data_IF_296271836536
#
_entry.id   IF_296271836536
#
_cell.length_a   1.000
_cell.length_b   1.000
_cell.length_c   1.000
_cell.angle_alpha   90.00
_cell.angle_beta   90.00
_cell.angle_gamma   90.00
#
_symmetry.space_group_name_H-M   'P 1'
#
loop_
_entity.id
_entity.type
_entity.pdbx_description
1 polymer ?
#
# COMPACT_ATOMS: atom_id res chain seq x y z
N UNK A 1 52.56 10.79 12.19
CA UNK A 1 53.71 11.06 11.14
C UNK A 1 53.33 10.79 10.23
N UNK A 2 53.06 12.42 9.87
CA UNK A 2 53.25 12.86 8.17
C UNK A 2 52.74 11.88 6.51
N UNK A 3 51.63 13.05 6.37
CA UNK A 3 51.56 12.69 5.04
C UNK A 3 50.28 12.74 4.24
N UNK A 4 49.18 13.95 4.50
CA UNK A 4 48.41 14.35 4.07
C UNK A 4 48.23 15.92 3.96
N UNK A 5 49.17 16.08 3.42
CA UNK A 5 48.68 17.96 2.93
C UNK A 5 49.91 17.74 1.54
N UNK A 6 48.77 17.78 0.62
CA UNK A 6 49.54 18.73 -0.75
C UNK A 6 48.53 18.11 -2.35
N UNK A 7 47.21 18.44 -1.82
CA UNK A 7 46.77 18.20 -3.09
C UNK A 7 45.51 19.89 -3.26
N UNK A 8 45.66 20.35 -2.64
CA UNK A 8 44.78 22.22 -2.50
C UNK A 8 45.13 22.93 -2.71
N UNK A 9 46.33 23.05 -3.82
CA UNK A 9 47.05 24.74 -4.05
C UNK A 9 47.71 24.58 -5.39
N UNK A 10 47.32 23.48 -6.68
CA UNK A 10 47.54 23.52 -7.69
C UNK A 10 47.02 23.80 -8.69
N UNK A 11 45.52 24.42 -8.24
CA UNK A 11 44.09 24.90 -9.49
C UNK A 11 44.31 26.32 -9.30
N UNK A 12 44.75 27.06 -8.49
CA UNK A 12 44.74 28.39 -8.44
C UNK A 12 45.39 29.83 -9.20
N UNK A 13 46.44 28.92 -10.28
CA UNK A 13 47.72 29.67 -11.02
C UNK A 13 47.84 29.51 -12.02
N UNK A 14 46.62 29.18 -12.67
CA UNK A 14 46.91 29.39 -14.26
C UNK A 14 45.78 30.43 -15.02
N UNK A 15 45.79 31.19 -14.36
CA UNK A 15 44.92 32.62 -15.17
C UNK A 15 44.93 34.15 -15.07
N UNK A 16 46.21 34.58 -15.01
CA UNK A 16 46.82 35.82 -14.94
C UNK A 16 47.97 35.44 -16.28
N UNK A 17 48.14 35.87 -17.01
CA UNK A 17 49.28 36.65 -17.82
C UNK A 17 48.50 36.33 -19.15
N UNK A 18 47.82 37.42 -20.04
CA UNK A 18 48.08 37.75 -20.98
C UNK A 18 47.11 38.92 -21.63
N UNK A 19 47.39 40.12 -21.18
CA UNK A 19 47.49 41.24 -21.51
C UNK A 19 48.34 42.37 -22.14
N UNK A 20 48.36 42.67 -23.38
CA UNK A 20 49.17 43.90 -23.87
C UNK A 20 49.78 43.33 -24.94
N UNK A 21 49.67 44.51 -26.05
CA UNK A 21 50.70 44.69 -27.71
C UNK A 21 49.18 43.89 -28.66
N UNK A 22 48.62 44.83 -29.30
CA UNK A 22 49.06 45.73 -30.72
C UNK A 22 48.59 46.48 -31.39
N UNK A 23 48.73 47.54 -31.43
CA UNK A 23 48.82 48.93 -32.54
C UNK A 23 48.06 49.05 -33.40
N UNK A 24 47.38 49.45 -33.90
CA UNK A 24 46.82 50.80 -35.59
C UNK A 24 47.22 49.85 -36.81
N UNK A 25 46.01 50.03 -37.22
CA UNK A 25 46.00 50.85 -38.44
C UNK A 25 44.79 49.95 -39.41
N UNK A 26 43.92 51.02 -39.38
CA UNK A 26 43.66 52.06 -40.01
C UNK A 26 42.71 51.47 -41.69
N UNK A 27 41.60 52.05 -41.82
CA UNK A 27 41.13 52.20 -43.15
C UNK A 27 39.51 52.29 -42.79
N UNK A 28 38.58 53.17 -43.46
CA UNK A 28 37.22 53.49 -42.98
C UNK A 28 36.29 52.55 -44.00
N UNK A 29 35.65 52.56 -43.49
CA UNK A 29 33.97 52.64 -44.68
C UNK A 29 32.92 52.83 -43.41
N UNK A 30 32.36 54.08 -44.18
CA UNK A 30 31.29 54.67 -43.53
C UNK A 30 29.77 53.43 -43.93
N UNK A 31 29.73 52.60 -42.65
CA UNK A 31 28.30 51.99 -42.50
C UNK A 31 27.01 52.68 -41.60
N UNK A 32 26.19 53.21 -42.40
CA UNK A 32 25.09 54.03 -41.95
C UNK A 32 24.46 53.13 -40.93
N UNK A 33 24.75 53.49 -39.16
CA UNK A 33 24.20 52.87 -38.33
C UNK A 33 23.16 53.92 -38.21
N UNK A 34 21.48 53.52 -38.49
CA UNK A 34 20.44 53.60 -38.35
C UNK A 34 20.49 53.42 -36.98
N UNK A 35 20.84 54.18 -35.63
CA UNK A 35 20.12 53.77 -34.72
C UNK A 35 18.58 53.86 -34.46
N UNK A 36 17.90 53.08 -34.73
CA UNK A 36 16.05 52.90 -34.64
C UNK A 36 16.04 52.89 -33.14
N UNK A 37 16.23 53.99 -32.29
CA UNK A 37 15.39 54.56 -31.15
C UNK A 37 14.59 54.35 -30.64
N UNK A 38 14.35 53.59 -30.16
CA UNK A 38 13.02 52.46 -29.37
C UNK A 38 12.16 53.89 -29.08
N UNK A 39 11.32 54.68 -29.58
CA UNK A 39 10.43 55.38 -29.26
C UNK A 39 9.90 55.12 -27.60
N UNK A 40 9.41 55.67 -27.08
CA UNK A 40 8.96 55.43 -25.43
C UNK A 40 7.44 54.21 -25.63
N UNK A 41 7.05 54.64 -26.87
CA UNK A 41 6.10 53.82 -27.52
C UNK A 41 6.70 51.89 -26.99
N UNK A 42 7.94 52.30 -27.89
CA UNK A 42 7.97 50.82 -28.35
C UNK A 42 9.25 50.01 -27.00
N UNK A 43 8.91 51.32 -25.61
CA UNK A 43 9.75 50.32 -24.30
C UNK A 43 8.54 50.14 -23.77
N UNK A 44 7.27 51.02 -24.06
CA UNK A 44 5.92 50.61 -22.99
C UNK A 44 5.57 49.50 -23.43
N UNK A 45 5.46 48.80 -24.82
CA UNK A 45 5.09 47.85 -25.40
C UNK A 45 5.96 46.65 -25.20
N UNK A 46 7.02 46.67 -25.07
CA UNK A 46 7.85 45.77 -24.18
C UNK A 46 7.93 45.67 -23.09
N UNK A 47 7.55 46.75 -21.86
CA UNK A 47 7.67 46.40 -20.44
C UNK A 47 6.28 45.65 -20.67
N UNK A 48 5.03 46.21 -21.12
CA UNK A 48 3.68 45.40 -20.78
C UNK A 48 4.04 44.02 -21.30
N UNK A 49 4.80 43.49 -22.19
CA UNK A 49 5.18 42.43 -22.89
C UNK A 49 5.56 41.36 -21.94
N UNK A 50 6.69 41.93 -21.16
CA UNK A 50 7.58 41.44 -20.14
C UNK A 50 6.80 41.23 -18.99
N UNK A 51 6.10 42.29 -18.58
CA UNK A 51 4.96 42.25 -17.66
C UNK A 51 3.98 40.98 -17.27
N UNK A 52 3.25 41.12 -18.79
CA UNK A 52 2.11 40.13 -19.48
C UNK A 52 3.03 38.50 -19.04
N UNK A 53 4.26 38.49 -19.72
CA UNK A 53 4.95 37.40 -20.06
C UNK A 53 5.11 36.70 -18.26
N UNK A 54 5.83 37.83 -17.17
CA UNK A 54 5.67 37.39 -15.90
C UNK A 54 4.75 37.26 -15.05
N UNK A 55 3.76 37.82 -15.48
CA UNK A 55 1.76 37.43 -15.08
C UNK A 55 1.45 35.99 -15.48
N UNK A 56 1.71 35.48 -16.55
CA UNK A 56 1.14 34.67 -17.49
C UNK A 56 2.10 33.01 -16.35
N UNK A 57 3.81 33.38 -16.67
CA UNK A 57 4.40 32.41 -15.71
C UNK A 57 4.18 32.62 -14.41
N UNK A 58 3.61 33.56 -13.25
CA UNK A 58 3.46 33.26 -11.95
C UNK A 58 2.28 32.90 -12.17
N UNK A 59 1.29 33.15 -12.93
CA UNK A 59 -0.07 32.03 -12.94
C UNK A 59 0.05 30.87 -13.45
N UNK A 60 0.77 29.93 -14.05
CA UNK A 60 0.83 28.90 -14.81
C UNK A 60 1.85 28.38 -13.48
N UNK A 61 3.13 28.61 -12.61
CA UNK A 61 3.08 28.37 -11.73
C UNK A 61 2.24 28.05 -10.17
N UNK A 62 1.02 28.83 -10.22
CA UNK A 62 0.10 28.54 -9.30
C UNK A 62 -1.59 27.82 -9.73
N UNK A 63 -0.70 27.35 -10.77
CA UNK A 63 -1.84 26.17 -11.42
C UNK A 63 -1.41 24.81 -10.54
N UNK A 64 -2.37 24.07 -9.94
CA UNK A 64 -2.02 23.01 -9.69
C UNK A 64 -1.54 22.05 -10.05
N UNK A 65 -0.92 21.93 -11.52
CA UNK A 65 -0.88 21.12 -12.34
C UNK A 65 -0.32 19.84 -11.88
N UNK A 66 0.39 19.64 -10.54
CA UNK A 66 0.54 18.65 -9.75
C UNK A 66 -1.05 18.16 -9.45
N UNK A 67 -1.54 18.33 -9.08
CA UNK A 67 -2.85 17.99 -8.33
C UNK A 67 -4.09 17.21 -9.29
N UNK A 68 -3.71 17.75 -10.57
CA UNK A 68 -4.96 17.56 -12.04
C UNK A 68 -3.65 15.95 -12.54
N UNK A 69 -2.37 16.12 -12.78
CA UNK A 69 -1.41 15.21 -13.37
C UNK A 69 -1.67 13.78 -12.60
N UNK A 70 -1.64 14.58 -11.02
CA UNK A 70 -1.74 13.10 -9.87
C UNK A 70 -3.08 13.11 -9.79
N UNK A 71 -3.92 12.96 -10.52
CA UNK A 71 -5.46 12.59 -10.52
C UNK A 71 -5.46 11.37 -11.27
N UNK A 72 -5.51 9.99 -10.45
CA UNK A 72 -5.21 8.93 -11.05
C UNK A 72 -6.01 8.62 -11.98
N UNK A 73 -5.44 7.87 -13.30
CA UNK A 73 -6.27 7.21 -14.01
C UNK A 73 -6.87 5.91 -13.42
N UNK A 74 -7.81 5.39 -13.50
CA UNK A 74 -8.73 3.89 -12.29
C UNK A 74 -9.07 4.30 -11.35
N UNK A 75 -8.72 5.58 -10.52
CA UNK A 75 -9.13 6.15 -9.07
C UNK A 75 -10.61 5.90 -8.88
N UNK A 76 -10.40 5.42 -7.69
CA UNK A 76 -12.30 5.32 -7.29
C UNK A 76 -12.69 6.95 -6.70
N UNK A 77 -13.95 7.32 -6.89
CA UNK A 77 -14.49 8.86 -6.47
C UNK A 77 -15.64 8.27 -6.08
N UNK A 78 -16.20 9.46 -5.07
CA UNK A 78 -17.70 8.52 -4.25
C UNK A 78 -18.42 10.15 -5.30
N UNK A 79 -20.03 9.94 -4.81
CA UNK A 79 -21.17 10.25 -5.84
C UNK A 79 -21.08 12.06 -5.30
N UNK A 80 -20.38 12.35 -4.32
CA UNK A 80 -20.62 13.80 -3.00
C UNK A 80 -19.01 14.30 -3.84
N UNK A 81 -17.89 13.42 -4.23
CA UNK A 81 -16.62 14.39 -4.00
C UNK A 81 -16.93 14.58 -6.72
N UNK A 82 -17.24 13.52 -6.80
CA UNK A 82 -17.94 14.11 -8.07
C UNK A 82 -18.76 15.47 -8.27
N UNK A 83 -19.41 16.03 -7.41
CA UNK A 83 -20.71 16.95 -7.35
C UNK A 83 -19.23 18.52 -7.00
N UNK A 84 -18.72 17.75 -5.98
CA UNK A 84 -17.34 18.88 -5.50
C UNK A 84 -16.78 19.31 -6.83
N UNK A 85 -16.11 18.32 -7.55
CA UNK A 85 -15.40 18.32 -9.21
C UNK A 85 -15.89 19.26 -9.95
N UNK A 86 -17.44 18.53 -10.33
CA UNK A 86 -18.42 19.48 -11.01
C UNK A 86 -18.53 21.35 -10.77
N UNK A 87 -18.47 21.45 -9.27
CA UNK A 87 -18.76 22.52 -8.76
C UNK A 87 -17.16 23.07 -8.81
N UNK A 88 -16.54 23.01 -9.04
CA UNK A 88 -14.95 23.50 -9.65
C UNK A 88 -14.37 23.97 -8.06
N UNK A 89 -13.21 24.61 -7.88
CA UNK A 89 -12.38 25.02 -6.84
C UNK A 89 -11.79 23.59 -6.33
N UNK A 90 -12.01 22.66 -6.35
CA UNK A 90 -11.02 21.41 -6.37
C UNK A 90 -9.65 21.48 -6.69
N UNK A 91 -9.30 21.91 -7.79
CA UNK A 91 -8.10 22.22 -8.93
C UNK A 91 -7.95 23.90 -8.89
N UNK A 92 -8.70 24.39 -8.21
CA UNK A 92 -7.90 25.91 -8.10
C UNK A 92 -8.81 26.53 -9.29
N UNK A 93 -9.17 28.40 -8.54
CA UNK A 93 -10.21 29.17 -9.89
C UNK A 93 -10.09 29.30 -11.24
N UNK A 94 -9.11 28.17 -11.91
CA UNK A 94 -8.92 28.68 -12.85
C UNK A 94 -9.04 26.75 -13.86
N UNK A 95 -9.38 26.30 -13.18
CA UNK A 95 -9.38 24.91 -13.66
C UNK A 95 -10.93 24.44 -13.11
N UNK A 96 -11.59 23.79 -14.09
CA UNK A 96 -12.79 23.10 -14.48
C UNK A 96 -12.75 21.82 -14.30
N UNK A 97 -13.83 20.83 -14.00
CA UNK A 97 -13.54 19.85 -14.38
C UNK A 97 -15.32 19.69 -14.63
N UNK A 98 -15.42 18.10 -15.90
CA UNK A 98 -16.75 18.18 -16.18
C UNK A 98 -16.51 16.83 -16.48
N UNK A 99 -17.95 16.05 -15.96
CA UNK A 99 -17.55 14.36 -16.21
C UNK A 99 -18.91 14.53 -17.22
N UNK A 100 -17.74 13.91 -17.83
CA UNK A 100 -18.73 13.52 -19.57
C UNK A 100 -19.62 11.83 -19.14
N UNK A 101 -20.67 12.24 -18.95
CA UNK A 101 -21.44 10.71 -19.12
C UNK A 101 -21.27 10.48 -20.38
N UNK A 102 -20.83 8.83 -20.16
CA UNK A 102 -20.41 8.25 -21.11
C UNK A 102 -22.15 7.37 -20.90
N UNK A 103 -22.99 7.16 -21.92
CA UNK A 103 -24.45 6.39 -21.96
C UNK A 103 -23.53 5.06 -21.76
N UNK A 104 -24.31 4.57 -21.19
CA UNK A 104 -24.20 2.85 -21.03
C UNK A 104 -24.46 2.35 -22.89
N UNK A 105 -23.37 2.03 -22.92
CA UNK A 105 -23.83 0.50 -24.14
C UNK A 105 -23.85 -0.43 -23.07
N UNK A 106 -25.13 -0.26 -23.39
CA UNK A 106 -26.33 -1.69 -23.23
C UNK A 106 -25.66 -2.82 -23.80
N UNK A 107 -24.65 -3.39 -23.53
CA UNK A 107 -24.60 -4.72 -23.76
C UNK A 107 -25.48 -5.65 -23.11
N UNK A 108 -26.65 -5.27 -22.88
CA UNK A 108 -27.81 -6.37 -22.37
C UNK A 108 -27.88 -7.47 -23.79
N UNK A 109 -27.02 -8.68 -23.24
CA UNK A 109 -27.46 -10.16 -23.57
C UNK A 109 -28.80 -10.36 -22.59
N UNK A 110 -29.87 -10.91 -23.50
CA UNK A 110 -31.38 -10.93 -23.21
C UNK A 110 -31.00 -12.30 -21.79
N UNK A 111 -30.87 -11.62 -21.01
CA UNK A 111 -31.39 -12.75 -19.90
C UNK A 111 -33.05 -12.88 -19.89
N UNK A 112 -32.81 -14.17 -20.47
CA UNK A 112 -34.35 -15.22 -20.12
C UNK A 112 -34.75 -14.81 -18.65
N UNK A 113 -35.68 -14.79 -18.60
CA UNK A 113 -36.84 -14.33 -17.39
C UNK A 113 -37.26 -15.95 -17.25
N UNK A 114 -37.13 -16.49 -16.98
CA UNK A 114 -38.00 -17.83 -16.41
C UNK A 114 -39.00 -17.39 -14.98
N UNK A 115 -39.95 -17.47 -15.41
CA UNK A 115 -40.89 -17.14 -14.41
C UNK A 115 -41.31 -18.42 -13.95
N UNK A 116 -41.08 -19.07 -12.60
CA UNK A 116 -41.86 -20.12 -11.63
C UNK A 116 -41.83 -19.57 -10.10
N UNK A 117 -43.18 -19.40 -10.11
CA UNK A 117 -43.74 -19.04 -8.80
C UNK A 117 -43.13 -17.60 -8.19
N UNK A 118 -43.78 -16.63 -8.57
CA UNK A 118 -44.28 -15.60 -7.88
C UNK A 118 -43.20 -14.71 -7.31
N UNK A 119 -41.46 -15.19 -6.90
CA UNK A 119 -40.63 -14.42 -6.33
C UNK A 119 -39.78 -13.76 -7.07
N UNK A 120 -39.64 -12.80 -7.80
CA UNK A 120 -38.06 -12.14 -8.26
C UNK A 120 -37.52 -12.70 -7.40
N UNK A 121 -36.42 -13.43 -7.95
CA UNK A 121 -34.74 -13.85 -7.42
C UNK A 121 -33.92 -12.78 -8.40
N UNK A 122 -33.41 -11.92 -7.83
CA UNK A 122 -32.19 -11.77 -8.64
C UNK A 122 -31.24 -12.41 -8.39
N UNK A 123 -31.26 -13.29 -9.31
CA UNK A 123 -29.57 -14.03 -9.28
C UNK A 123 -28.53 -12.94 -10.41
N UNK A 124 -27.53 -12.74 -9.51
CA UNK A 124 -26.27 -12.64 -10.11
C UNK A 124 -26.09 -10.61 -10.61
N UNK A 125 -26.19 -9.49 -9.74
CA UNK A 125 -25.85 -8.50 -10.50
C UNK A 125 -24.17 -9.00 -10.75
N UNK A 126 -24.13 -8.87 -12.19
CA UNK A 126 -22.72 -8.38 -12.19
C UNK A 126 -22.55 -7.27 -11.94
N UNK A 127 -21.27 -6.80 -10.73
CA UNK A 127 -20.96 -5.44 -10.88
C UNK A 127 -20.63 -4.54 -12.00
N UNK A 128 -21.41 -4.00 -12.07
CA UNK A 128 -21.02 -2.56 -13.12
C UNK A 128 -20.46 -1.72 -12.94
N UNK A 129 -18.98 -1.97 -12.71
CA UNK A 129 -18.11 -0.75 -13.06
C UNK A 129 -18.76 0.22 -13.50
N UNK A 130 -19.50 1.12 -13.03
CA UNK A 130 -19.53 2.81 -13.92
C UNK A 130 -18.67 3.72 -13.60
N UNK A 131 -17.47 3.29 -15.23
CA UNK A 131 -16.50 4.19 -15.15
C UNK A 131 -17.10 5.65 -15.40
N UNK A 132 -16.64 6.36 -15.32
CA UNK A 132 -16.88 8.01 -15.60
C UNK A 132 -15.57 8.58 -16.01
N UNK A 133 -15.77 9.90 -16.98
CA UNK A 133 -14.86 10.71 -17.41
C UNK A 133 -14.91 11.80 -17.51
N UNK A 134 -13.87 12.42 -16.48
CA UNK A 134 -13.43 13.34 -15.82
C UNK A 134 -12.18 14.13 -17.02
N UNK A 135 -13.08 15.30 -17.66
CA UNK A 135 -12.47 16.57 -18.83
C UNK A 135 -12.03 17.63 -17.87
N UNK A 136 -10.53 17.77 -17.55
CA UNK A 136 -10.21 18.87 -16.77
C UNK A 136 -9.87 19.93 -17.84
N UNK A 137 -10.35 21.18 -18.02
CA UNK A 137 -10.13 22.44 -18.68
C UNK A 137 -9.65 23.57 -17.92
N UNK A 138 -8.81 24.40 -18.53
CA UNK A 138 -7.97 25.38 -18.18
C UNK A 138 -8.79 27.17 -18.67
N UNK A 139 -9.85 27.44 -17.95
CA UNK A 139 -10.51 28.43 -18.05
C UNK A 139 -11.85 27.91 -19.11
N UNK A 140 -12.11 27.01 -18.38
CA UNK A 140 -13.37 25.81 -18.56
C UNK A 140 -13.29 26.16 -20.54
N UNK A 141 -12.40 26.41 -20.90
CA UNK A 141 -12.28 26.61 -22.60
C UNK A 141 -10.89 24.82 -22.75
N UNK A 142 -9.29 25.27 -22.58
CA UNK A 142 -8.29 24.88 -23.06
C UNK A 142 -8.73 23.03 -22.58
N UNK A 143 -8.78 21.99 -22.59
CA UNK A 143 -8.97 20.84 -22.69
C UNK A 143 -6.78 20.60 -21.99
N UNK A 144 -7.18 20.00 -20.55
CA UNK A 144 -5.88 20.16 -20.43
C UNK A 144 -5.54 18.25 -19.94
N UNK A 145 -6.67 17.52 -19.93
CA UNK A 145 -6.52 15.98 -19.63
C UNK A 145 -7.96 15.74 -19.29
N UNK A 146 -8.36 14.40 -19.77
CA UNK A 146 -8.90 13.33 -19.43
C UNK A 146 -8.43 11.75 -18.71
N UNK A 147 -9.56 11.89 -17.34
CA UNK A 147 -9.09 10.43 -16.25
C UNK A 147 -10.59 9.87 -16.67
N UNK A 148 -10.15 8.59 -16.63
CA UNK A 148 -10.93 7.61 -16.16
C UNK A 148 -11.13 7.55 -14.89
N UNK A 149 -12.10 7.29 -13.94
CA UNK A 149 -12.78 7.00 -12.70
C UNK A 149 -13.65 6.05 -12.89
N UNK A 150 -13.88 5.46 -11.12
CA UNK A 150 -14.37 4.60 -10.97
C UNK A 150 -15.42 5.45 -10.01
N UNK A 151 -16.83 5.00 -9.93
CA UNK A 151 -17.67 5.10 -9.31
C UNK A 151 -18.04 4.53 -8.01
N UNK A 152 -17.60 5.42 -6.77
CA UNK A 152 -18.01 4.14 -5.63
C UNK A 152 -19.80 4.19 -5.64
N UNK A 153 -20.32 2.84 -5.48
CA UNK A 153 -21.74 3.05 -5.37
C UNK A 153 -21.89 3.23 -4.28
N UNK A 154 -21.06 2.58 -3.15
CA UNK A 154 -21.45 2.63 -1.63
C UNK A 154 -21.15 3.98 -0.74
N UNK A 155 -21.98 5.05 -0.52
CA UNK A 155 -21.30 6.05 0.43
C UNK A 155 -20.92 6.04 1.60
N UNK A 156 -21.46 4.68 2.14
CA UNK A 156 -21.39 4.52 3.70
C UNK A 156 -20.97 3.40 3.65
N UNK A 157 -20.02 3.02 4.86
CA UNK A 157 -19.68 1.59 5.47
C UNK A 157 -19.80 1.65 7.04
N UNK A 158 -19.97 0.34 7.36
CA UNK A 158 -19.75 0.06 8.98
C UNK A 158 -17.87 -0.12 9.34
N UNK A 159 -17.75 1.12 10.03
CA UNK A 159 -16.51 1.69 10.53
C UNK A 159 -16.29 0.41 12.16
N UNK A 160 -15.20 -0.26 12.14
CA UNK A 160 -14.98 -0.64 13.01
C UNK A 160 -14.09 -0.13 14.14
N UNK A 161 -12.71 -1.00 14.48
CA UNK A 161 -11.57 -0.23 15.16
C UNK A 161 -10.99 -1.46 16.13
N UNK A 162 -12.28 -2.71 15.97
CA UNK A 162 -11.93 -4.00 16.80
C UNK A 162 -10.12 -4.43 16.77
N UNK A 163 -9.64 -4.94 17.38
CA UNK A 163 -8.73 -5.66 17.26
C UNK A 163 -9.39 -7.37 16.93
N UNK A 164 -8.31 -7.65 16.31
CA UNK A 164 -8.63 -8.89 15.04
C UNK A 164 -7.47 -9.78 14.95
N UNK A 165 -7.60 -11.12 15.25
CA UNK A 165 -6.72 -12.42 15.21
C UNK A 165 -6.78 -12.44 13.61
N UNK A 166 -5.60 -12.96 12.84
CA UNK A 166 -5.76 -13.57 11.81
C UNK A 166 -4.58 -14.69 11.85
N UNK A 167 -5.48 -15.26 11.28
CA UNK A 167 -4.82 -16.93 10.59
C UNK A 167 -4.85 -17.03 9.23
N UNK A 168 -3.49 -17.21 8.87
CA UNK A 168 -3.55 -17.60 7.40
C UNK A 168 -3.22 -18.86 6.95
N UNK A 169 -3.07 -19.78 6.21
CA UNK A 169 -2.28 -20.59 5.86
C UNK A 169 -1.75 -20.31 4.45
N UNK A 170 -0.74 -20.99 4.15
CA UNK A 170 0.02 -20.71 2.56
C UNK A 170 -0.28 -21.84 2.01
N UNK A 171 -0.01 -21.39 0.68
CA UNK A 171 -0.02 -21.89 -0.90
C UNK A 171 1.12 -22.77 -0.75
N UNK A 172 1.36 -24.37 -0.26
CA UNK A 172 2.60 -25.21 0.29
C UNK A 172 3.10 -24.85 1.09
N UNK A 173 4.47 -25.22 1.30
CA UNK A 173 4.99 -24.55 2.78
C UNK A 173 6.37 -23.53 2.57
N UNK A 174 6.46 -22.65 3.38
CA UNK A 174 7.44 -21.66 3.08
C UNK A 174 8.69 -22.16 3.76
N UNK A 175 9.79 -22.29 2.94
CA UNK A 175 11.19 -22.74 3.56
C UNK A 175 11.44 -21.28 4.00
N UNK A 176 11.84 -20.83 5.38
CA UNK A 176 12.04 -20.06 6.44
C UNK A 176 13.46 -19.92 7.12
N UNK A 177 14.21 -21.04 6.91
CA UNK A 177 15.21 -21.22 6.80
C UNK A 177 16.38 -22.35 7.12
N UNK A 178 17.37 -23.15 7.12
CA UNK A 178 18.35 -24.15 6.84
C UNK A 178 18.78 -24.20 8.47
N UNK A 179 19.15 -25.63 8.45
CA UNK A 179 20.64 -26.10 9.16
C UNK A 179 20.91 -27.03 8.41
N UNK A 180 22.07 -27.47 8.96
CA UNK A 180 22.73 -28.67 8.28
C UNK A 180 22.27 -30.27 9.06
N UNK A 181 22.40 -31.10 8.71
CA UNK A 181 21.77 -32.74 9.53
C UNK A 181 23.23 -33.28 9.92
N UNK A 182 23.15 -33.90 11.31
CA UNK A 182 24.12 -34.26 11.38
C UNK A 182 23.83 -35.82 11.40
N UNK A 183 24.72 -36.52 9.89
CA UNK A 183 24.93 -37.41 10.24
C UNK A 183 26.11 -38.17 10.53
N UNK A 184 25.92 -39.88 10.22
CA UNK A 184 27.04 -40.83 11.08
C UNK A 184 28.60 -40.07 10.52
N UNK A 185 28.57 -39.60 8.96
CA UNK A 185 29.77 -38.94 8.50
C UNK A 185 30.30 -37.51 8.90
N UNK A 186 29.25 -37.19 9.41
CA UNK A 186 29.61 -35.55 9.66
C UNK A 186 28.39 -34.68 9.40
N UNK A 187 28.43 -33.33 9.86
CA UNK A 187 27.47 -32.24 9.09
C UNK A 187 27.11 -32.42 7.77
N UNK A 188 25.78 -32.32 7.01
CA UNK A 188 25.78 -32.40 5.40
C UNK A 188 24.57 -30.93 5.79
N UNK A 189 25.07 -29.89 4.83
CA UNK A 189 24.08 -29.25 4.43
C UNK A 189 23.15 -29.30 3.21
N UNK A 190 21.68 -30.05 3.42
CA UNK A 190 21.04 -30.04 2.04
C UNK A 190 20.66 -29.27 1.78
N UNK A 191 20.80 -28.44 2.10
CA UNK A 191 19.99 -27.25 1.25
C UNK A 191 20.50 -26.26 0.04
N UNK A 192 21.97 -26.19 0.69
CA UNK A 192 22.94 -25.69 -0.04
C UNK A 192 23.46 -26.82 -0.99
N UNK A 193 23.33 -27.82 -0.71
CA UNK A 193 23.18 -28.82 -1.97
C UNK A 193 22.35 -29.30 -3.29
N UNK A 194 21.43 -29.06 -2.69
CA UNK A 194 19.79 -29.08 -3.79
C UNK A 194 19.59 -27.71 -4.46
N UNK A 195 20.27 -26.70 -3.58
CA UNK A 195 19.87 -25.16 -4.17
C UNK A 195 18.49 -24.93 -3.45
N UNK A 196 18.10 -25.44 -2.55
CA UNK A 196 16.68 -24.83 -1.77
C UNK A 196 17.55 -23.52 -0.93
N UNK A 197 16.40 -22.24 -1.37
CA UNK A 197 16.33 -21.00 -0.49
C UNK A 197 15.72 -20.75 0.30
N UNK A 198 15.85 -19.97 1.18
CA UNK A 198 15.30 -19.14 1.85
C UNK A 198 13.80 -18.53 1.09
N UNK A 199 12.70 -18.38 1.53
CA UNK A 199 11.97 -17.73 0.55
C UNK A 199 11.22 -18.71 -0.58
N UNK A 200 11.90 -19.98 -0.63
CA UNK A 200 11.16 -20.98 -1.43
C UNK A 200 9.70 -21.28 -0.76
N UNK A 201 8.94 -21.57 -1.56
CA UNK A 201 7.73 -22.31 -0.99
C UNK A 201 7.40 -23.75 -1.91
N UNK A 202 7.05 -24.95 -0.89
CA UNK A 202 7.32 -26.29 -1.44
C UNK A 202 5.97 -26.57 -1.50
N UNK A 203 5.49 -26.97 -3.19
CA UNK A 203 4.17 -27.29 -3.25
C UNK A 203 4.11 -28.54 -3.22
N UNK A 204 5.25 -29.57 -3.77
CA UNK A 204 5.41 -31.06 -3.85
C UNK A 204 6.31 -31.80 -3.85
N UNK A 205 6.46 -32.96 -3.20
CA UNK A 205 7.33 -33.79 -3.08
C UNK A 205 7.30 -35.43 -3.52
N UNK A 206 8.02 -35.61 -4.64
CA UNK A 206 7.63 -37.30 -5.14
C UNK A 206 6.00 -37.07 -6.01
N UNK A 207 5.33 -35.77 -6.30
CA UNK A 207 4.48 -35.48 -7.09
C UNK A 207 2.76 -35.44 -5.10
N UNK A 208 3.46 -35.74 -4.63
CA UNK A 208 2.34 -35.43 -3.69
C UNK A 208 2.33 -34.19 -2.91
N UNK A 209 1.25 -33.51 -2.85
CA UNK A 209 0.98 -32.33 -2.51
C UNK A 209 1.66 -31.78 -0.95
N UNK A 210 1.79 -31.01 -0.90
CA UNK A 210 2.27 -30.34 0.96
C UNK A 210 1.55 -29.95 1.09
N UNK A 211 0.63 -29.86 1.97
CA UNK A 211 -0.33 -29.05 2.57
C UNK A 211 0.35 -28.17 4.24
N UNK A 212 1.31 -29.14 5.04
CA UNK A 212 1.74 -28.12 5.78
C UNK A 212 2.80 -29.40 5.98
N UNK A 213 3.87 -28.20 7.21
CA UNK A 213 5.27 -29.21 7.48
C UNK A 213 5.14 -30.07 7.54
N UNK A 214 4.19 -30.93 8.75
CA UNK A 214 4.19 -32.53 9.15
C UNK A 214 4.27 -33.73 7.75
N UNK A 215 3.70 -32.93 6.26
CA UNK A 215 3.41 -33.87 5.06
C UNK A 215 4.82 -33.81 4.72
N UNK A 216 5.67 -32.91 4.83
CA UNK A 216 6.93 -32.87 4.32
C UNK A 216 7.88 -34.35 5.15
N UNK A 217 7.75 -34.16 6.50
CA UNK A 217 8.66 -35.40 7.51
C UNK A 217 7.72 -36.76 7.15
N UNK A 218 6.47 -36.64 6.84
CA UNK A 218 5.92 -38.13 6.61
C UNK A 218 6.40 -38.54 5.33
N UNK A 219 6.51 -37.61 4.09
CA UNK A 219 6.95 -38.17 2.64
C UNK A 219 8.37 -38.67 2.93
N UNK A 220 9.51 -38.29 3.18
CA UNK A 220 10.40 -38.09 3.63
C UNK A 220 10.87 -39.32 3.87
N UNK A 221 9.97 -40.05 5.34
CA UNK A 221 10.20 -40.93 5.91
C UNK A 221 9.53 -42.08 5.31
N UNK A 222 8.88 -42.40 3.90
CA UNK A 222 8.30 -43.49 3.65
C UNK A 222 9.97 -44.26 3.01
N UNK A 223 9.11 -45.57 3.53
CA UNK A 223 10.21 -46.31 2.85
C UNK A 223 10.89 -46.87 1.55
N UNK A 224 9.85 -46.45 0.44
CA UNK A 224 10.07 -45.96 -0.62
C UNK A 224 11.01 -44.86 -1.12
N UNK A 225 11.04 -43.98 -0.15
CA UNK A 225 11.88 -42.72 -0.34
C UNK A 225 13.10 -42.45 0.41
N UNK A 226 13.27 -43.82 1.31
CA UNK A 226 14.72 -43.42 2.14
C UNK A 226 15.64 -44.08 1.46
N UNK A 227 16.67 -43.15 1.46
CA UNK A 227 17.87 -43.18 0.58
C UNK A 227 18.46 -42.71 -0.70
N UNK A 228 16.55 -42.37 -0.99
CA UNK A 228 16.90 -42.28 -3.14
C UNK A 228 17.01 -40.84 -2.79
N UNK A 229 17.44 -39.97 -3.98
CA UNK A 229 17.10 -38.77 -4.40
C UNK A 229 15.50 -38.54 -5.07
N UNK A 230 14.93 -37.26 -3.94
CA UNK A 230 13.94 -37.02 -4.24
C UNK A 230 13.68 -35.60 -5.19
N UNK A 231 12.26 -35.47 -5.62
CA UNK A 231 12.32 -34.12 -6.75
C UNK A 231 11.11 -33.56 -5.87
N UNK A 232 11.51 -32.45 -5.57
CA UNK A 232 10.45 -31.25 -4.80
C UNK A 232 10.26 -30.30 -6.07
N UNK A 233 8.86 -30.29 -5.75
CA UNK A 233 8.52 -29.16 -6.85
C UNK A 233 8.06 -27.83 -5.81
N UNK A 234 8.78 -26.52 -6.61
CA UNK A 234 8.91 -25.42 -5.70
C UNK A 234 8.91 -23.70 -6.53
N UNK A 235 8.24 -23.23 -5.58
CA UNK A 235 8.04 -21.31 -6.15
C UNK A 235 8.84 -20.96 -5.67
N UNK A 236 10.01 -20.19 -6.24
CA UNK A 236 10.62 -18.96 -6.27
C UNK A 236 11.20 -17.91 -7.20
N UNK A 237 10.37 -16.67 -6.46
CA UNK A 237 10.16 -15.50 -7.11
C UNK A 237 9.27 -15.59 -8.25
N UNK A 238 7.92 -16.53 -8.07
CA UNK A 238 6.63 -16.61 -8.73
C UNK A 238 7.04 -17.26 -10.16
N UNK A 239 8.16 -18.50 -10.14
CA UNK A 239 8.67 -19.01 -10.70
C UNK A 239 8.23 -20.63 -10.22
N UNK A 240 7.58 -21.54 -10.76
CA UNK A 240 7.50 -23.54 -10.90
C UNK A 240 9.26 -23.49 -10.92
N UNK A 241 9.76 -24.48 -10.23
CA UNK A 241 10.63 -25.42 -10.48
C UNK A 241 10.42 -26.57 -9.47
N UNK A 242 11.61 -27.24 -10.21
CA UNK A 242 12.02 -28.89 -9.97
C UNK A 242 13.48 -28.92 -9.50
N UNK A 243 13.26 -29.24 -8.00
CA UNK A 243 14.71 -28.99 -7.71
C UNK A 243 15.34 -30.82 -7.23
N UNK A 244 16.50 -31.49 -7.14
CA UNK A 244 16.87 -32.75 -6.83
C UNK A 244 17.19 -32.53 -5.20
N UNK A 245 16.90 -33.27 -3.90
CA UNK A 245 17.45 -33.58 -2.90
C UNK A 245 17.74 -34.87 -2.65
N UNK A 246 18.55 -35.16 -1.95
CA UNK A 246 18.77 -36.61 -1.24
C UNK A 246 18.87 -36.15 0.43
N UNK A 247 17.80 -36.98 0.97
CA UNK A 247 17.22 -36.92 2.17
C UNK A 247 18.27 -37.33 3.16
N UNK A 248 18.65 -36.74 3.93
CA UNK A 248 20.26 -37.48 4.90
C UNK A 248 19.65 -38.15 6.30
N UNK A 249 20.15 -38.97 7.16
CA UNK A 249 19.30 -39.84 8.05
C UNK A 249 20.34 -38.74 9.18
N UNK A 250 19.43 -38.26 10.02
CA UNK A 250 19.83 -37.51 11.26
C UNK A 250 20.11 -38.13 12.80
N UNK A 251 21.36 -38.45 13.55
CA UNK A 251 21.65 -39.39 14.53
C UNK A 251 20.98 -39.12 15.70
N UNK A 252 20.58 -37.64 15.41
CA UNK A 252 20.23 -36.83 16.85
C UNK A 252 18.52 -36.91 16.78
N UNK A 253 17.86 -37.07 15.65
CA UNK A 253 16.40 -37.15 15.75
C UNK A 253 15.70 -38.61 15.12
N UNK A 254 16.81 -39.37 14.78
CA UNK A 254 16.62 -40.68 14.42
C UNK A 254 15.77 -40.65 12.78
N UNK A 255 15.39 -39.87 12.29
CA UNK A 255 14.86 -39.98 11.29
C UNK A 255 15.68 -39.27 10.23
N UNK A 256 14.91 -39.08 8.76
CA UNK A 256 15.62 -38.95 7.59
C UNK A 256 15.01 -37.34 7.75
N UNK A 257 15.92 -36.04 7.21
CA UNK A 257 15.68 -34.48 7.10
C UNK A 257 15.98 -34.33 6.19
N UNK A 258 15.37 -33.12 5.60
CA UNK A 258 16.11 -31.99 4.63
C UNK A 258 16.82 -30.91 5.44
N UNK A 259 16.64 -31.07 6.16
CA UNK A 259 17.18 -29.43 6.93
C UNK A 259 16.64 -28.26 6.82
N UNK A 260 15.49 -28.01 6.21
CA UNK A 260 14.67 -27.23 6.55
C UNK A 260 14.09 -26.42 7.50
N UNK A 261 13.97 -25.11 7.43
CA UNK A 261 12.89 -24.73 8.98
C UNK A 261 12.19 -24.16 7.98
N UNK A 262 10.67 -24.11 8.19
CA UNK A 262 9.45 -24.37 7.03
C UNK A 262 8.18 -23.82 8.11
N UNK A 263 7.51 -23.21 7.23
CA UNK A 263 6.33 -22.61 8.13
C UNK A 263 4.95 -22.96 7.05
N UNK A 264 3.98 -23.34 7.01
CA UNK A 264 2.46 -23.49 6.49
C UNK A 264 1.44 -22.49 7.11
N UNK A 265 1.87 -21.43 7.96
CA UNK A 265 0.65 -20.69 8.23
C UNK A 265 1.84 -19.10 8.83
N UNK A 266 0.69 -18.57 8.97
CA UNK A 266 1.26 -17.12 9.60
C UNK A 266 -0.15 -16.40 10.35
N UNK A 267 0.06 -16.38 11.84
CA UNK A 267 -0.52 -15.29 12.37
C UNK A 267 -0.33 -14.13 12.99
N UNK A 268 -1.02 -13.23 13.05
CA UNK A 268 -1.07 -12.15 13.93
C UNK A 268 -2.49 -11.44 14.20
N UNK A 269 -1.86 -10.31 14.92
CA UNK A 269 -2.85 -9.22 15.40
C UNK A 269 -2.94 -7.86 14.62
N UNK A 270 -4.23 -7.20 14.07
CA UNK A 270 -4.24 -6.38 13.18
C UNK A 270 -5.89 -5.25 14.05
N UNK A 271 -5.94 -4.62 13.67
CA UNK A 271 -7.50 -3.50 13.19
C UNK A 271 -8.29 -4.15 12.24
N UNK A 272 -9.58 -4.13 12.46
CA UNK A 272 -10.39 -4.12 11.12
C UNK A 272 -10.97 -2.50 10.97
N UNK A 273 -10.52 -2.57 10.22
CA UNK A 273 -10.66 -1.54 9.25
C UNK A 273 -12.31 -0.93 9.12
N UNK A 274 -13.07 -1.50 8.03
CA UNK A 274 -14.64 -1.16 7.82
C UNK A 274 -15.07 -2.67 7.40
N UNK A 275 -16.53 -3.01 7.58
CA UNK A 275 -17.31 -3.98 6.73
C UNK A 275 -18.31 -3.29 5.62
N UNK A 276 -18.45 -3.57 4.35
CA UNK A 276 -19.05 -2.96 3.74
C UNK A 276 -20.30 -3.94 2.99
N UNK A 277 -21.44 -3.62 2.40
CA UNK A 277 -22.48 -4.00 1.58
C UNK A 277 -21.56 -5.88 1.62
N UNK A 278 -22.62 -6.65 2.03
CA UNK A 278 -22.46 -8.32 1.89
C UNK A 278 -21.15 -8.37 2.84
N UNK A 279 -21.41 -8.25 3.70
CA UNK A 279 -20.37 -8.20 4.99
C UNK A 279 -19.13 -8.35 4.25
N UNK A 280 -18.63 -7.30 3.86
CA UNK A 280 -17.30 -7.75 3.28
C UNK A 280 -16.04 -6.65 3.68
N UNK A 281 -15.01 -7.06 4.51
CA UNK A 281 -14.52 -6.48 5.25
C UNK A 281 -13.15 -6.09 4.58
N UNK A 282 -12.62 -5.08 5.17
CA UNK A 282 -11.07 -4.65 4.92
C UNK A 282 -10.52 -4.13 5.90
N UNK A 283 -9.30 -5.29 6.53
CA UNK A 283 -8.52 -4.82 7.60
C UNK A 283 -6.54 -4.53 7.29
N UNK A 284 -6.19 -4.08 8.25
CA UNK A 284 -4.21 -4.24 8.39
C UNK A 284 -4.28 -2.86 7.11
N UNK A 285 -4.78 -2.54 6.09
CA UNK A 285 -3.92 -1.69 5.23
C UNK A 285 -2.64 -1.85 4.46
N UNK A 286 -1.97 -3.05 4.61
CA UNK A 286 -1.05 -3.05 4.30
C UNK A 286 -0.92 -5.33 4.29
N UNK A 287 -0.34 -6.05 3.19
CA UNK A 287 -0.38 -7.33 3.49
C UNK A 287 0.21 -7.78 5.20
N UNK A 288 -0.08 -9.14 4.73
CA UNK A 288 0.60 -9.96 6.22
C UNK A 288 1.87 -10.43 5.59
N UNK A 289 2.92 -10.63 6.17
CA UNK A 289 4.23 -11.26 5.55
C UNK A 289 5.02 -12.09 6.34
N UNK A 290 5.51 -13.03 5.94
CA UNK A 290 6.57 -13.70 7.00
C UNK A 290 7.39 -13.06 7.98
N UNK A 291 7.48 -13.24 8.57
CA UNK A 291 8.74 -12.50 9.86
C UNK A 291 9.98 -12.73 8.95
N UNK A 292 10.34 -13.57 8.94
CA UNK A 292 11.75 -13.57 8.39
C UNK A 292 12.09 -14.01 6.99
N UNK A 293 11.42 -13.96 6.04
CA UNK A 293 11.24 -13.64 4.47
C UNK A 293 11.02 -12.52 4.41
N UNK A 294 10.24 -11.66 5.44
CA UNK A 294 9.11 -10.42 4.60
C UNK A 294 8.81 -10.65 3.47
N UNK A 295 8.35 -11.88 2.90
CA UNK A 295 7.77 -12.38 1.84
C UNK A 295 6.48 -12.29 2.14
N UNK A 296 5.59 -11.63 1.51
CA UNK A 296 3.63 -11.58 1.33
C UNK A 296 3.10 -12.87 1.40
N UNK A 297 2.45 -13.60 2.42
CA UNK A 297 2.15 -14.60 2.53
C UNK A 297 1.20 -15.23 1.00
N UNK A 298 1.29 -15.90 0.48
CA UNK A 298 0.58 -16.49 -0.97
C UNK A 298 -0.71 -17.46 -0.02
N UNK A 299 -1.50 -16.66 -0.05
CA UNK A 299 -3.17 -17.26 1.05
C UNK A 299 -3.79 -18.47 0.00
N UNK A 300 -4.10 -19.70 0.90
CA UNK A 300 -4.55 -20.75 0.40
C UNK A 300 -5.62 -20.51 1.23
N UNK A 301 -6.06 -20.10 2.43
CA UNK A 301 -6.94 -20.15 3.15
C UNK A 301 -6.78 -19.35 4.23
N UNK A 302 -7.56 -18.62 4.76
CA UNK A 302 -7.78 -17.70 6.14
C UNK A 302 -8.79 -17.39 6.91
N UNK A 303 -8.55 -17.08 7.93
CA UNK A 303 -9.45 -17.09 9.26
C UNK A 303 -9.22 -15.86 9.89
N UNK A 304 -10.98 -15.29 10.29
CA UNK A 304 -10.59 -13.99 11.18
C UNK A 304 -11.09 -14.02 12.44
N UNK A 305 -10.71 -13.51 13.13
CA UNK A 305 -11.17 -14.45 14.98
C UNK A 305 -11.61 -12.83 15.69
N UNK A 306 -12.43 -12.86 16.64
CA UNK A 306 -12.27 -11.35 17.81
C UNK A 306 -10.79 -11.60 18.66
N UNK A 307 -10.56 -10.59 18.89
CA UNK A 307 -8.95 -10.44 19.42
C UNK A 307 -9.13 -9.83 21.04
N UNK A 308 -9.22 -10.26 21.84
CA UNK A 308 -9.11 -9.00 23.76
C UNK A 308 -7.43 -8.95 23.49
N UNK A 309 -7.78 -7.71 23.93
CA UNK A 309 -6.43 -6.92 23.92
C UNK A 309 -5.62 -7.41 25.56
N UNK A 310 -4.71 -7.87 25.76
CA UNK A 310 -3.97 -8.19 27.30
C UNK A 310 -2.70 -6.99 27.77
N UNK A 311 -2.81 -6.37 26.53
CA UNK A 311 -1.86 -5.29 27.08
C UNK A 311 -1.06 -4.18 26.04
N UNK A 312 -0.09 -3.66 26.12
CA UNK A 312 0.91 -2.59 25.08
C UNK A 312 1.99 -2.85 25.68
N UNK A 313 3.08 -3.25 24.88
CA UNK A 313 4.54 -2.91 25.41
C UNK A 313 4.56 -1.08 24.58
N UNK A 314 4.77 -0.52 24.96
CA UNK A 314 5.12 0.75 24.28
C UNK A 314 6.12 0.78 23.12
N UNK A 315 5.82 1.73 22.57
CA UNK A 315 7.20 1.94 21.34
C UNK A 315 7.91 3.11 21.89
N UNK A 316 8.65 3.07 21.52
CA UNK A 316 9.85 4.31 21.71
C UNK A 316 10.67 4.39 20.78
N UNK A 317 11.63 5.64 20.59
CA UNK A 317 12.60 5.74 19.62
C UNK A 317 13.66 5.02 19.15
N UNK A 318 13.00 4.07 18.01
CA UNK A 318 14.47 2.82 17.46
C UNK A 318 13.80 1.80 17.86
N UNK A 319 12.60 1.65 19.05
CA UNK A 319 12.31 0.34 19.10
C UNK A 319 10.42 0.17 19.42
N UNK A 320 10.01 -0.10 17.81
CA UNK A 320 8.24 -0.30 17.70
C UNK A 320 7.89 -1.03 19.08
N UNK A 321 6.38 -0.45 19.15
CA UNK A 321 5.76 -1.44 20.42
C UNK A 321 4.62 -2.22 19.37
N UNK A 322 4.19 -3.26 20.50
CA UNK A 322 3.07 -4.13 20.15
C UNK A 322 2.19 -4.00 20.98
N UNK A 323 0.92 -4.13 20.16
CA UNK A 323 0.08 -4.82 21.21
C UNK A 323 0.22 -6.05 21.63
N UNK A 324 -0.39 -6.86 22.60
CA UNK A 324 -0.37 -8.04 23.03
C UNK A 324 -2.12 -8.65 23.35
N UNK A 325 -2.30 -9.48 22.82
CA UNK A 325 -3.52 -9.87 22.48
C UNK A 325 -3.70 -11.62 22.68
N UNK A 326 -5.28 -11.98 22.84
CA UNK A 326 -5.29 -13.10 22.68
C UNK A 326 -6.56 -13.59 22.14
N UNK A 327 -6.29 -14.45 20.89
CA UNK A 327 -7.25 -14.97 20.35
C UNK A 327 -7.33 -16.45 19.93
N UNK A 328 -8.76 -17.28 19.99
CA UNK A 328 -8.74 -18.53 20.33
C UNK A 328 -9.16 -18.79 18.57
N UNK A 329 -7.76 -19.96 17.84
CA UNK A 329 -8.43 -20.50 16.63
C UNK A 329 -8.93 -21.84 16.52
N UNK A 330 -10.16 -21.80 15.86
CA UNK A 330 -11.02 -22.48 16.01
C UNK A 330 -11.97 -22.63 17.00
N UNK A 331 -12.07 -21.20 17.75
CA UNK A 331 -13.56 -21.10 18.93
C UNK A 331 -13.69 -19.29 17.87
N UNK A 332 -14.75 -19.02 18.36
CA UNK A 332 -15.47 -17.67 17.43
C UNK A 332 -14.74 -17.27 16.64
N UNK A 333 -14.63 -17.92 15.38
CA UNK A 333 -14.52 -17.62 14.04
C UNK A 333 -15.12 -16.58 13.61
N UNK A 334 -14.78 -15.08 13.49
CA UNK A 334 -16.01 -14.07 12.85
C UNK A 334 -15.93 -14.16 11.66
N UNK A 335 -15.29 -14.96 10.91
CA UNK A 335 -15.47 -14.86 9.02
C UNK A 335 -13.70 -15.10 8.18
N UNK A 336 -14.18 -15.27 6.77
CA UNK A 336 -13.08 -16.06 6.60
C UNK A 336 -12.24 -15.03 5.55
N UNK A 337 -10.80 -15.24 5.03
CA UNK A 337 -9.71 -14.40 4.76
C UNK A 337 -9.93 -14.83 3.33
N UNK A 338 -10.36 -14.11 1.96
CA UNK A 338 -10.15 -14.39 0.96
C UNK A 338 -8.67 -13.48 0.26
N UNK A 339 -8.57 -12.52 0.54
CA UNK A 339 -7.21 -11.74 -0.15
C UNK A 339 -6.60 -11.26 1.07
N UNK A 340 -5.24 -11.60 0.63
CA UNK A 340 -4.25 -10.89 0.83
C UNK A 340 -3.02 -10.26 0.15
N UNK A 341 -3.12 -8.84 0.01
CA UNK A 341 -2.62 -7.94 -0.54
C UNK A 341 -2.19 -6.80 -0.23
N UNK A 342 -1.26 -5.98 -1.14
CA UNK A 342 -0.78 -4.99 -0.81
C UNK A 342 -1.58 -3.26 0.24
N UNK A 343 -2.86 -3.62 -0.13
CA UNK A 343 -4.04 -2.72 0.33
C UNK A 343 -4.40 -3.09 1.89
N UNK A 344 -4.00 -4.59 2.28
CA UNK A 344 -4.74 -5.09 3.31
C UNK A 344 -5.48 -6.70 2.95
N UNK A 345 -5.70 -7.39 4.14
CA UNK A 345 -6.54 -7.60 4.23
C UNK A 345 -7.89 -8.08 3.95
N UNK A 346 -8.59 -9.22 2.89
CA UNK A 346 -9.64 -8.66 2.63
C UNK A 346 -10.43 -9.94 2.90
N UNK A 347 -12.04 -10.20 3.19
CA UNK A 347 -12.87 -11.16 3.14
C UNK A 347 -14.44 -11.15 3.52
N UNK A 348 -15.04 -11.85 3.81
CA UNK A 348 -16.35 -12.00 4.46
C UNK A 348 -16.63 -12.33 6.07
N UNK A 349 -17.15 -11.30 6.73
CA UNK A 349 -17.27 -11.71 8.22
C UNK A 349 -19.21 -12.20 8.22
N UNK A 350 -19.01 -13.38 9.07
CA UNK A 350 -20.10 -13.95 9.35
C UNK A 350 -21.64 -12.67 9.83
N UNK A 351 -22.72 -13.01 9.56
CA UNK A 351 -23.88 -12.27 9.58
C UNK A 351 -24.06 -12.14 11.02
N UNK A 352 -23.52 -12.97 12.34
CA UNK A 352 -23.61 -13.30 13.51
C UNK A 352 -22.36 -12.69 14.03
N UNK A 353 -21.78 -11.95 13.61
CA UNK A 353 -20.14 -11.54 14.00
C UNK A 353 -20.30 -10.70 15.05
N UNK A 354 -19.55 -10.89 16.20
CA UNK A 354 -19.45 -9.80 17.63
C UNK A 354 -18.81 -8.41 16.93
N UNK A 355 -18.19 -8.44 15.69
CA UNK A 355 -17.30 -7.52 14.92
C UNK A 355 -18.40 -6.37 14.75
N UNK A 356 -19.57 -6.67 14.17
CA UNK A 356 -20.61 -5.61 13.45
C UNK A 356 -21.57 -5.10 14.66
N UNK A 357 -21.24 -5.51 15.95
CA UNK A 357 -21.93 -5.06 17.02
C UNK A 357 -21.59 -3.57 17.50
N UNK A 358 -20.12 -3.96 17.42
CA UNK A 358 -19.36 -2.58 18.11
C UNK A 358 -19.02 -1.46 16.49
N UNK A 359 -19.61 -1.91 15.58
CA UNK A 359 -19.04 -1.14 14.01
C UNK A 359 -19.93 0.15 13.89
N UNK A 360 -20.21 1.17 13.74
CA UNK A 360 -20.43 2.79 13.71
C UNK A 360 -20.61 2.96 12.27
N UNK A 361 -21.65 3.33 11.43
CA UNK A 361 -21.58 3.83 10.10
C UNK A 361 -21.30 5.19 9.75
N UNK A 362 -20.24 5.23 8.70
CA UNK A 362 -19.58 6.37 8.34
C UNK A 362 -19.69 6.86 6.97
N UNK A 363 -19.90 7.83 6.46
CA UNK A 363 -20.00 8.03 5.29
C UNK A 363 -18.13 8.14 4.71
N UNK A 364 -18.27 7.78 3.11
CA UNK A 364 -16.97 7.25 2.67
C UNK A 364 -16.18 8.48 2.34
N UNK A 365 -14.58 9.07 2.42
CA UNK A 365 -14.52 10.24 1.83
C UNK A 365 -12.96 9.68 1.23
N UNK A 366 -13.21 9.87 -0.15
CA UNK A 366 -12.42 9.26 -1.31
C UNK A 366 -11.23 10.64 -0.93
N UNK A 367 -9.98 10.30 -1.50
CA UNK A 367 -8.58 10.97 -1.32
C UNK A 367 -8.71 12.36 -1.70
N UNK A 368 -9.36 13.11 -2.58
CA UNK A 368 -9.39 14.20 -2.75
C UNK A 368 -10.25 15.25 -1.48
N UNK A 369 -10.81 14.56 -0.65
CA UNK A 369 -11.46 14.93 0.51
C UNK A 369 -10.23 15.24 1.73
N UNK A 370 -9.37 14.19 1.83
CA UNK A 370 -8.46 14.08 2.54
C UNK A 370 -7.72 15.60 2.50
N UNK A 371 -7.37 16.54 3.26
CA UNK A 371 -6.26 17.29 3.79
C UNK A 371 -5.55 17.44 5.10
N UNK A 372 -4.35 17.79 5.11
CA UNK A 372 -3.85 18.03 6.48
C UNK A 372 -4.54 18.80 7.31
N UNK A 373 -4.24 18.29 8.88
CA UNK A 373 -5.33 18.91 9.96
C UNK A 373 -5.81 17.76 10.34
N UNK A 374 -6.69 18.24 11.81
CA UNK A 374 -7.00 17.20 12.29
C UNK A 374 -7.88 16.21 12.34
N UNK A 375 -7.97 15.03 12.68
CA UNK A 375 -8.45 13.16 12.48
C UNK A 375 -8.73 13.17 13.74
N UNK A 376 -9.14 11.86 13.48
CA UNK A 376 -9.32 10.93 14.73
C UNK A 376 -8.90 9.34 14.10
N UNK A 377 -8.53 8.46 15.27
CA UNK A 377 -8.58 7.32 14.82
C UNK A 377 -9.58 6.04 16.17
N UNK A 378 -10.06 5.28 15.28
CA UNK A 378 -10.84 4.05 16.27
C UNK A 378 -9.64 2.87 16.12
N UNK A 379 -9.07 2.47 17.46
CA UNK A 379 -8.67 0.70 17.85
C UNK A 379 -9.06 0.99 19.13
N UNK A 380 -8.90 -0.44 19.41
CA UNK A 380 -8.23 -1.70 20.82
C UNK A 380 -7.20 -1.47 21.18
N UNK A 381 -7.26 -0.96 22.51
CA UNK A 381 -5.53 -0.97 23.17
C UNK A 381 -5.53 -1.36 24.79
N UNK A 382 -7.01 -1.97 24.48
CA UNK A 382 -7.41 -2.24 26.44
C UNK A 382 -8.76 -3.46 25.66
N UNK A 383 -8.15 -4.51 26.61
CA UNK A 383 -9.52 -5.76 26.00
C UNK A 383 -10.06 -5.82 24.94
N UNK A 384 -11.82 -5.13 24.50
CA UNK A 384 -12.50 -5.69 23.33
C UNK A 384 -12.91 -4.09 23.01
N UNK A 385 -12.67 -3.03 23.90
CA UNK A 385 -13.28 -1.70 24.08
C UNK A 385 -12.23 -0.68 22.72
N UNK A 386 -14.02 -0.26 21.95
CA UNK A 386 -13.10 0.21 20.93
C UNK A 386 -12.95 1.56 21.14
N UNK A 387 -11.79 2.48 21.64
CA UNK A 387 -11.82 3.83 21.52
C UNK A 387 -10.86 5.23 20.49
N UNK A 388 -11.11 6.14 20.41
CA UNK A 388 -11.14 7.11 19.62
C UNK A 388 -10.07 8.47 20.08
N UNK A 389 -9.08 8.46 19.25
CA UNK A 389 -7.90 8.94 19.82
C UNK A 389 -7.45 10.26 18.60
N UNK A 390 -6.90 11.57 19.41
CA UNK A 390 -6.87 12.39 18.05
C UNK A 390 -5.46 12.33 17.43
N UNK A 391 -5.22 12.64 16.19
CA UNK A 391 -4.13 12.55 15.49
C UNK A 391 -4.33 13.96 14.49
N UNK A 392 -3.33 14.38 14.02
CA UNK A 392 -3.40 15.05 12.73
C UNK A 392 -2.62 14.67 11.81
N UNK A 393 -3.24 14.76 10.46
CA UNK A 393 -2.96 14.44 9.05
C UNK A 393 -1.73 15.39 8.62
N UNK A 394 -0.58 15.05 8.36
CA UNK A 394 0.83 16.13 8.74
C UNK A 394 0.36 16.26 7.31
N UNK A 395 0.89 15.15 5.54
CA UNK A 395 0.75 15.41 4.91
C UNK A 395 -0.02 14.12 4.00
N UNK A 396 -0.43 14.85 3.03
CA UNK A 396 -1.47 13.87 2.07
C UNK A 396 -0.24 13.51 0.87
N UNK A 397 0.15 12.48 0.35
CA UNK A 397 0.98 12.15 -1.12
C UNK A 397 -0.61 12.03 -2.13
N UNK A 398 -0.26 12.91 -3.12
CA UNK A 398 -1.39 12.31 -4.68
C UNK A 398 -0.58 11.83 -5.32
N UNK A 399 -1.23 10.15 -5.38
CA UNK A 399 -0.74 9.25 -6.13
C UNK A 399 -1.28 8.66 -6.88
N UNK A 400 -0.12 8.89 -8.30
CA UNK A 400 -0.98 8.07 -9.39
C UNK A 400 -1.15 6.46 -9.03
N UNK A 401 -0.12 5.84 -8.19
CA UNK A 401 -0.42 4.75 -8.64
C UNK A 401 -0.32 4.13 -7.01
N UNK A 402 -1.26 3.09 -6.69
CA UNK A 402 -1.49 2.84 -5.07
C UNK A 402 -0.68 2.45 -4.71
N UNK A 403 -0.62 3.28 -3.16
CA UNK A 403 0.60 2.87 -2.57
C UNK A 403 -0.33 3.01 -1.13
N UNK A 404 0.55 1.97 0.14
CA UNK A 404 0.36 1.84 1.21
C UNK A 404 0.70 3.20 2.52
N UNK A 405 1.51 4.09 1.74
CA UNK A 405 2.10 5.18 2.20
C UNK A 405 1.56 6.62 1.47
N UNK A 406 0.05 6.91 1.95
CA UNK A 406 -0.72 7.42 1.03
C UNK A 406 -0.64 8.87 1.96
N UNK A 407 -1.01 8.82 3.49
CA UNK A 407 -0.61 10.06 4.09
C UNK A 407 0.33 10.07 5.06
N UNK A 408 0.69 10.59 5.75
CA UNK A 408 1.82 11.01 7.17
C UNK A 408 0.64 11.35 8.00
N UNK A 409 0.77 10.66 9.14
CA UNK A 409 -0.48 10.75 10.49
C UNK A 409 1.00 11.22 11.42
N UNK A 410 0.60 11.96 12.43
CA UNK A 410 0.75 12.70 13.85
C UNK A 410 -0.23 12.10 14.88
N UNK A 411 0.02 11.20 15.82
CA UNK A 411 -0.92 11.05 17.50
C UNK A 411 -0.45 12.62 17.87
N UNK A 412 -1.85 13.01 18.43
CA UNK A 412 -1.67 14.29 19.02
C UNK A 412 -2.49 13.89 20.47
N UNK A 413 -2.96 12.67 20.73
CA UNK A 413 -3.95 12.42 21.70
C UNK A 413 -3.20 11.99 22.71
N UNK A 414 -2.80 12.52 24.13
CA UNK A 414 -1.77 12.56 25.19
C UNK A 414 -2.18 11.00 25.95
N UNK A 415 -3.04 10.70 25.74
CA UNK A 415 -3.50 9.58 26.60
C UNK A 415 -3.48 8.37 25.77
N UNK A 416 -3.28 8.38 24.78
CA UNK A 416 -2.25 7.59 23.49
C UNK A 416 -0.70 7.38 23.54
N UNK A 417 -0.44 8.61 23.51
CA UNK A 417 1.28 9.15 23.59
C UNK A 417 1.49 7.90 24.98
N UNK A 418 0.48 8.35 26.49
CA UNK A 418 0.60 7.63 27.45
C UNK A 418 0.82 6.70 27.80
N UNK A 419 -0.19 5.65 26.92
CA UNK A 419 -0.34 4.35 27.39
C UNK A 419 0.51 3.60 26.42
N UNK A 420 1.12 3.83 24.99
CA UNK A 420 1.40 3.18 23.61
C UNK A 420 2.73 3.93 23.72
N UNK A 421 3.00 5.03 23.65
CA UNK A 421 4.12 5.73 23.22
C UNK A 421 3.95 6.35 21.53
N UNK A 422 2.79 6.16 21.16
CA UNK A 422 2.28 6.28 20.04
C UNK A 422 1.96 5.11 19.27
N UNK A 423 2.14 5.38 17.66
CA UNK A 423 1.67 3.99 16.99
C UNK A 423 2.29 2.96 17.47
N UNK A 424 1.87 1.51 17.44
CA UNK A 424 2.24 0.08 17.95
C UNK A 424 1.83 -0.73 16.67
N UNK A 425 2.49 -1.91 16.68
CA UNK A 425 2.24 -2.79 16.30
C UNK A 425 0.49 -3.78 16.33
N UNK A 426 -0.04 -3.61 15.61
CA UNK A 426 -1.69 -4.28 16.01
C UNK A 426 -2.69 -3.38 15.29
N UNK A 427 -1.67 -1.80 15.57
CA UNK A 427 -2.61 -0.73 15.13
C UNK A 427 -3.15 -0.62 13.61
N UNK A 428 -2.39 -1.32 13.26
CA UNK A 428 -1.93 -1.22 11.93
C UNK A 428 -4.13 -2.05 11.27
N UNK A 429 -4.72 -1.31 10.08
CA UNK A 429 -5.70 -1.02 10.07
C UNK A 429 -6.98 0.09 10.75
N UNK A 430 -6.41 0.48 11.75
CA UNK A 430 -7.06 1.63 12.59
C UNK A 430 -7.85 2.90 11.84
N UNK A 431 -9.16 2.63 11.70
CA UNK A 431 -9.59 3.36 10.40
C UNK A 431 -9.40 4.91 10.94
N UNK A 432 -9.06 6.03 9.98
CA UNK A 432 -9.13 7.21 10.38
C UNK A 432 -9.91 7.38 9.50
N UNK A 433 -10.67 8.72 10.72
CA UNK A 433 -11.49 9.81 10.84
C UNK A 433 -11.39 11.18 10.37
N UNK A 434 -11.94 11.78 9.52
CA UNK A 434 -11.81 13.19 8.95
C UNK A 434 -12.99 13.98 8.58
N UNK A 435 -13.77 14.82 9.40
CA UNK A 435 -14.67 15.59 8.99
C UNK A 435 -16.26 14.38 8.91
N UNK A 436 -15.90 13.82 10.28
CA UNK A 436 -17.36 12.66 10.42
C UNK A 436 -16.70 11.58 9.14
N UNK A 437 -16.18 11.60 8.28
CA UNK A 437 -16.11 10.82 7.02
C UNK A 437 -14.68 9.49 7.19
N UNK A 438 -14.72 8.30 7.09
CA UNK A 438 -14.00 7.39 7.23
C UNK A 438 -13.12 7.66 5.16
N UNK A 439 -11.92 8.27 5.66
CA UNK A 439 -11.13 8.46 4.98
C UNK A 439 -9.73 7.52 4.58
N UNK A 440 -9.47 6.71 5.40
CA UNK A 440 -8.51 5.78 5.28
C UNK A 440 -8.24 4.49 6.58
N UNK A 441 -6.86 4.25 6.35
CA UNK A 441 -6.39 2.97 7.75
C UNK A 441 -5.09 3.47 8.38
N UNK A 442 -4.64 3.03 9.41
CA UNK A 442 -3.40 3.43 9.88
C UNK A 442 -2.53 2.20 9.23
N UNK A 443 -1.03 2.59 8.61
CA UNK A 443 -0.25 0.86 8.22
C UNK A 443 0.57 0.81 8.52
N UNK A 444 1.43 1.69 8.75
CA UNK A 444 2.99 1.59 9.33
C UNK A 444 2.94 2.91 10.50
N UNK A 445 4.29 2.70 11.48
CA UNK A 445 4.48 3.26 12.46
C UNK A 445 6.26 3.74 11.75
N UNK A 446 6.52 4.85 12.20
CA UNK A 446 8.23 5.34 11.74
C UNK A 446 8.81 5.17 13.57
N UNK A 447 9.83 3.52 12.97
CA UNK A 447 10.37 3.88 13.73
C UNK A 447 11.35 4.78 14.68
N UNK A 448 12.34 5.74 14.14
CA UNK A 448 12.32 6.95 14.74
C UNK A 448 11.43 7.47 16.15
N UNK A 449 10.62 7.82 15.12
CA UNK A 449 9.61 8.59 16.24
C UNK A 449 8.36 8.07 16.24
N UNK A 450 7.85 7.12 17.02
CA UNK A 450 6.63 6.15 16.89
C UNK A 450 5.16 6.91 17.17
N UNK A 451 5.25 8.38 17.51
CA UNK A 451 4.14 9.04 17.28
C UNK A 451 3.62 9.56 15.72
N UNK A 452 4.34 9.12 15.07
CA UNK A 452 4.55 9.41 13.33
C UNK A 452 3.84 7.81 12.94
N UNK A 453 3.10 8.12 11.52
CA UNK A 453 3.15 6.76 11.03
C UNK A 453 2.31 7.43 9.96
N UNK A 454 2.30 6.23 8.77
CA UNK A 454 1.63 6.29 7.89
C UNK A 454 0.33 5.75 7.61
N UNK A 455 -0.28 5.99 6.72
CA UNK A 455 -1.97 5.65 6.49
C UNK A 455 -2.51 5.60 4.87
N UNK A 456 -3.11 4.31 4.24
CA UNK A 456 -3.46 3.96 3.40
C UNK A 456 -4.74 4.76 3.18
N UNK A 457 -5.22 5.70 1.91
CA UNK A 457 -6.72 5.92 1.65
C UNK A 457 -7.53 5.00 1.49
N UNK A 458 -8.71 4.85 1.76
CA UNK A 458 -9.89 4.21 2.03
C UNK A 458 -10.25 3.67 0.56
N UNK A 459 -10.13 4.54 -0.37
CA UNK A 459 -10.87 3.91 -1.47
C UNK A 459 -9.44 2.65 -2.56
N UNK A 460 -8.65 2.61 -2.36
CA UNK A 460 -7.28 1.69 -2.20
C UNK A 460 -8.02 0.90 -1.78
N UNK A 461 -8.51 0.34 -0.67
CA UNK A 461 -8.59 -0.31 0.64
C UNK A 461 -10.19 -1.32 -0.21
N UNK A 462 -11.38 0.01 -0.59
CA UNK A 462 -13.01 -0.74 -1.13
C UNK A 462 -12.14 -0.84 -2.48
N UNK A 463 -11.42 -0.94 -3.09
CA UNK A 463 -11.19 -0.99 -4.74
C UNK A 463 -11.09 -2.47 -4.93
N UNK A 464 -10.92 -3.84 -3.59
CA UNK A 464 -9.94 -4.75 -3.42
C UNK A 464 -11.06 -6.18 -3.75
#
# INVERSE_FOLDING_TARGET
MTGKHNLQERVAQKDKLQDEDCIEQGFGKKGNEKNKKWGVKGCLVFCCIVVMVFCVTVFLFNIPFSKISNFCNGGMVTSSELVEIERGGVFGPFVSARVKNKTLSTACGDVDVKSENGEKIFAGTKKANFEREIEFKLFNLIPIKTQKVHLLEQNKVLVSGSAVGLVLKTNGVLVVGSSPVATPEGEVDICKTADIKVGDTILQIENETIENVSNISKIVNKEKNIGRELTIKLVRNSRTMDVRVKPCYDIKDENYKLGIWARDDASGIGTLTYVADGNRFGALGHPICDSDTKKQIDLKEGKLYSCSILGVNKGISGVPGEIKGLFMQGKNEQGVVEKNNNYGVFGTVTSESDLLKSAKEYEIGGRLSVKPGKAQIRCSIDGTKIECFDIEIIKTNFQNHSNDKSMVIRVTDPNLIARTGGIVQGMSGSPIIQNGKLVGAVTHVFISDPTKGFGVYIDWMLGQ
#
